data_IF_880185958366
#
_entry.id   IF_880185958366
#
_cell.length_a   1.000
_cell.length_b   1.000
_cell.length_c   1.000
_cell.angle_alpha   90.00
_cell.angle_beta   90.00
_cell.angle_gamma   90.00
#
_symmetry.space_group_name_H-M   'P 1'
#
loop_
_entity.id
_entity.type
_entity.pdbx_description
1 polymer ?
#
# COMPACT_ATOMS: atom_id res chain seq x y z
N UNK A 1 26.93 62.75 18.13
CA UNK A 1 25.85 61.80 18.99
C UNK A 1 25.36 61.48 17.62
N UNK A 2 25.06 61.78 16.98
CA UNK A 2 23.47 61.48 16.00
C UNK A 2 24.41 59.76 15.29
N UNK A 3 25.37 59.98 15.27
CA UNK A 3 25.90 58.46 13.96
C UNK A 3 25.99 57.38 14.86
N UNK A 4 25.59 57.47 16.15
CA UNK A 4 25.82 55.95 16.77
C UNK A 4 24.25 55.57 16.99
N UNK A 5 22.91 56.44 17.05
CA UNK A 5 21.73 56.47 17.23
C UNK A 5 21.15 55.43 15.56
N UNK A 6 22.05 56.44 15.03
CA UNK A 6 21.76 55.72 13.54
C UNK A 6 21.93 54.32 12.77
N UNK A 7 23.48 53.95 13.52
CA UNK A 7 23.77 52.49 13.25
C UNK A 7 22.71 51.49 14.45
N UNK A 8 22.44 51.70 15.10
CA UNK A 8 21.44 50.95 16.53
C UNK A 8 20.24 50.61 15.98
N UNK A 9 19.86 51.92 14.96
CA UNK A 9 18.55 51.78 14.35
C UNK A 9 18.37 50.87 13.52
N UNK A 10 19.70 50.74 12.49
CA UNK A 10 19.58 49.89 11.55
C UNK A 10 19.95 48.30 11.86
N UNK A 11 20.84 48.58 13.07
CA UNK A 11 21.00 46.88 13.39
C UNK A 11 19.55 46.18 13.93
N UNK A 12 19.07 47.05 14.75
CA UNK A 12 17.73 46.72 15.05
C UNK A 12 16.39 46.51 14.26
N UNK A 13 16.24 46.83 12.75
CA UNK A 13 15.69 47.01 11.51
C UNK A 13 16.37 45.55 10.97
N UNK A 14 17.25 45.75 11.04
CA UNK A 14 17.96 43.85 10.65
C UNK A 14 17.61 42.30 11.05
N UNK A 15 17.97 42.90 12.46
CA UNK A 15 17.10 42.00 13.66
C UNK A 15 15.59 41.91 13.43
N UNK A 16 14.62 42.89 13.10
CA UNK A 16 13.80 42.51 12.68
C UNK A 16 13.12 41.62 12.05
N UNK A 17 13.84 42.29 10.53
CA UNK A 17 13.75 41.71 9.52
C UNK A 17 14.01 39.97 9.73
N UNK A 18 15.17 39.80 10.04
CA UNK A 18 15.52 37.92 10.80
C UNK A 18 14.35 37.45 11.15
N UNK A 19 14.03 37.58 12.57
CA UNK A 19 12.91 37.44 13.05
C UNK A 19 11.55 37.07 12.24
N UNK A 20 11.14 38.27 11.21
CA UNK A 20 10.07 38.10 10.48
C UNK A 20 10.24 36.90 9.45
N UNK A 21 11.85 36.74 9.28
CA UNK A 21 11.96 35.42 7.93
C UNK A 21 12.24 33.83 8.67
N UNK A 22 12.64 34.31 9.78
CA UNK A 22 12.57 32.99 10.68
C UNK A 22 10.68 32.36 11.05
N UNK A 23 10.28 33.38 11.70
CA UNK A 23 8.74 33.05 11.86
C UNK A 23 8.06 32.35 10.07
N UNK A 24 8.46 33.51 9.19
CA UNK A 24 7.93 32.61 8.06
C UNK A 24 8.32 31.44 7.98
N UNK A 25 9.63 31.30 7.95
CA UNK A 25 10.60 29.63 7.48
C UNK A 25 9.52 28.72 8.28
N UNK A 26 9.43 28.76 9.72
CA UNK A 26 8.74 28.35 10.87
C UNK A 26 7.34 27.67 10.00
N UNK A 27 6.29 28.99 9.99
CA UNK A 27 4.77 29.04 9.34
C UNK A 27 4.76 28.01 8.27
N UNK A 28 6.05 28.05 7.44
CA UNK A 28 6.18 27.50 6.01
C UNK A 28 5.86 25.48 6.21
N UNK A 29 7.42 25.35 7.76
CA UNK A 29 7.59 24.05 7.80
C UNK A 29 6.77 24.08 8.47
N UNK A 30 5.88 23.92 9.32
CA UNK A 30 4.76 23.57 10.08
C UNK A 30 3.57 23.36 9.49
N UNK A 31 3.11 24.17 8.62
CA UNK A 31 1.97 23.87 8.30
C UNK A 31 1.95 23.83 6.74
N UNK A 32 2.75 24.34 6.13
CA UNK A 32 2.82 23.84 4.24
C UNK A 32 3.25 22.60 3.82
N UNK A 33 4.64 22.50 4.52
CA UNK A 33 4.97 20.95 4.11
C UNK A 33 4.69 19.87 4.61
N UNK A 34 4.55 19.20 5.32
CA UNK A 34 3.35 18.34 5.79
C UNK A 34 2.11 17.89 5.23
N UNK A 35 1.34 19.17 4.86
CA UNK A 35 0.14 18.66 4.22
C UNK A 35 0.54 18.50 2.80
N UNK A 36 1.65 18.93 2.10
CA UNK A 36 1.93 18.75 0.58
C UNK A 36 2.70 17.09 0.62
N UNK A 37 3.43 16.63 1.93
CA UNK A 37 3.60 15.15 2.06
C UNK A 37 3.03 14.32 2.44
N UNK A 38 1.98 14.47 2.91
CA UNK A 38 1.23 13.69 2.91
C UNK A 38 0.41 12.98 1.75
N UNK A 39 -0.19 14.16 0.60
CA UNK A 39 -0.84 14.42 -0.10
C UNK A 39 -0.24 13.45 -1.22
N UNK A 40 1.35 13.91 -1.42
CA UNK A 40 2.06 13.52 -2.32
C UNK A 40 2.13 11.70 -1.85
N UNK A 41 1.97 11.30 -0.84
CA UNK A 41 2.25 10.14 0.08
C UNK A 41 1.50 9.04 -0.46
N UNK A 42 0.11 9.81 0.04
CA UNK A 42 -1.59 9.52 -0.68
C UNK A 42 -1.49 8.81 -2.12
N UNK A 43 -0.95 10.04 -2.86
CA UNK A 43 -0.87 9.85 -4.45
C UNK A 43 -0.32 8.36 -5.11
N UNK A 44 0.95 8.65 -4.62
CA UNK A 44 1.86 7.34 -4.32
C UNK A 44 0.70 5.84 -4.09
N UNK A 45 0.95 5.95 -2.83
CA UNK A 45 0.40 4.83 -2.39
C UNK A 45 -1.11 4.39 -3.11
N UNK A 46 -2.12 5.19 -3.78
CA UNK A 46 -2.82 5.11 -4.42
C UNK A 46 -2.75 4.51 -5.60
N UNK A 47 -1.78 4.85 -6.05
CA UNK A 47 -1.43 4.73 -7.87
C UNK A 47 -0.62 2.95 -7.61
N UNK A 48 0.38 2.64 -6.30
CA UNK A 48 0.59 1.51 -6.12
C UNK A 48 -0.69 0.54 -6.13
N UNK A 49 -1.46 0.67 -5.62
CA UNK A 49 -2.83 -0.25 -5.09
C UNK A 49 -3.32 -0.55 -6.50
N UNK A 50 -3.92 0.70 -7.56
CA UNK A 50 -4.42 0.76 -8.64
C UNK A 50 -3.49 -0.61 -9.34
N UNK A 51 -2.30 -0.26 -9.47
CA UNK A 51 -1.55 -1.31 -10.24
C UNK A 51 -1.63 -2.32 -9.90
N UNK A 52 -1.39 -2.72 -8.60
CA UNK A 52 -1.46 -4.59 -8.23
C UNK A 52 -3.04 -4.82 -8.11
N UNK A 53 -3.73 -3.94 -8.30
CA UNK A 53 -5.14 -4.29 -8.50
C UNK A 53 -5.25 -4.77 -9.91
N UNK A 54 -5.08 -3.96 -10.77
CA UNK A 54 -5.12 -4.17 -12.31
C UNK A 54 -4.59 -5.60 -12.69
N UNK A 55 -2.79 -5.94 -11.90
CA UNK A 55 -1.83 -6.59 -12.10
C UNK A 55 -3.63 -8.11 -11.68
N UNK A 56 -4.11 -7.96 -10.34
CA UNK A 56 -5.04 -8.88 -9.88
C UNK A 56 -6.18 -9.52 -10.90
N UNK A 57 -6.51 -8.25 -11.57
CA UNK A 57 -7.94 -8.63 -12.35
C UNK A 57 -7.15 -9.15 -13.81
N UNK A 58 -6.09 -9.05 -13.99
CA UNK A 58 -5.35 -9.87 -15.38
C UNK A 58 -5.29 -10.87 -15.19
N UNK A 59 -4.66 -11.63 -14.08
CA UNK A 59 -4.87 -12.81 -13.47
C UNK A 59 -5.84 -13.60 -13.25
N UNK A 60 -7.15 -12.82 -12.92
CA UNK A 60 -8.67 -13.28 -12.36
C UNK A 60 -8.72 -13.97 -14.00
N UNK A 61 -8.69 -12.78 -15.49
CA UNK A 61 -9.45 -13.03 -16.72
C UNK A 61 -7.97 -14.07 -17.17
N UNK A 62 -6.94 -14.03 -16.96
CA UNK A 62 -6.09 -14.60 -17.62
C UNK A 62 -6.80 -16.21 -17.36
N UNK A 63 -6.72 -17.01 -15.89
CA UNK A 63 -7.11 -18.09 -15.57
C UNK A 63 -8.43 -18.52 -15.57
N UNK A 64 -9.57 -17.38 -16.00
CA UNK A 64 -10.77 -17.56 -16.44
C UNK A 64 -11.40 -18.23 -17.59
N UNK A 65 -10.11 -17.76 -18.67
CA UNK A 65 -9.79 -17.88 -19.83
C UNK A 65 -9.21 -19.22 -19.96
N UNK A 66 -8.83 -20.07 -19.19
CA UNK A 66 -8.12 -21.12 -19.51
C UNK A 66 -8.63 -22.86 -18.75
N UNK A 67 -8.15 -23.33 -19.74
CA UNK A 67 -8.63 -25.39 -18.52
C UNK A 67 -8.13 -24.93 -16.91
N UNK A 68 -8.78 -25.70 -16.55
CA UNK A 68 -8.35 -25.95 -14.94
C UNK A 68 -7.48 -27.01 -14.73
N UNK A 69 -7.50 -27.77 -16.15
CA UNK A 69 -6.30 -28.95 -16.24
C UNK A 69 -4.95 -28.11 -16.38
N UNK A 70 -4.79 -26.79 -16.94
CA UNK A 70 -3.35 -25.69 -17.45
C UNK A 70 -3.38 -25.15 -16.15
N UNK A 71 -4.09 -25.19 -14.87
CA UNK A 71 -3.45 -24.17 -13.78
C UNK A 71 -2.33 -24.34 -13.22
N UNK A 72 -1.79 -25.83 -13.17
CA UNK A 72 -0.37 -26.11 -12.87
C UNK A 72 0.75 -25.69 -13.58
N UNK A 73 0.26 -25.65 -14.93
CA UNK A 73 1.21 -25.86 -16.13
C UNK A 73 1.49 -23.87 -15.99
N UNK A 74 0.56 -23.17 -15.47
CA UNK A 74 1.09 -21.85 -15.28
C UNK A 74 1.28 -21.40 -13.90
N UNK A 75 1.55 -21.88 -13.23
CA UNK A 75 1.76 -21.60 -11.83
C UNK A 75 3.18 -20.92 -11.28
N UNK A 76 4.28 -21.23 -12.29
CA UNK A 76 5.88 -20.63 -12.17
C UNK A 76 5.85 -19.23 -12.63
N UNK A 77 5.07 -19.21 -13.96
CA UNK A 77 4.91 -17.54 -14.06
C UNK A 77 4.38 -16.69 -13.19
N UNK A 78 3.07 -17.36 -12.59
CA UNK A 78 2.08 -16.79 -11.90
C UNK A 78 2.81 -16.32 -10.32
N UNK A 79 4.17 -17.50 -9.95
CA UNK A 79 4.31 -17.21 -8.49
C UNK A 79 5.47 -15.85 -9.25
N UNK A 80 5.89 -15.69 -10.34
CA UNK A 80 7.00 -15.00 -10.66
C UNK A 80 6.16 -13.47 -10.47
N UNK A 81 5.13 -13.40 -11.16
CA UNK A 81 4.34 -11.88 -11.22
C UNK A 81 4.04 -11.86 -9.56
N UNK A 82 3.39 -12.63 -8.90
CA UNK A 82 3.24 -12.72 -7.33
C UNK A 82 3.94 -11.95 -6.79
N UNK A 83 5.24 -12.81 -6.66
CA UNK A 83 6.22 -12.07 -6.10
C UNK A 83 6.84 -10.48 -6.17
N UNK A 84 6.75 -10.27 -7.51
CA UNK A 84 7.32 -9.47 -8.16
C UNK A 84 6.25 -8.11 -7.81
N UNK A 85 5.15 -8.06 -8.40
CA UNK A 85 4.42 -7.58 -7.39
C UNK A 85 3.43 -7.28 -6.08
N UNK A 86 4.21 -8.17 -5.17
CA UNK A 86 4.41 -8.63 -3.96
C UNK A 86 2.69 -8.54 -3.53
N UNK A 87 1.85 -9.52 -4.55
CA UNK A 87 0.34 -9.97 -3.87
C UNK A 87 0.28 -11.24 -4.16
N UNK A 88 -0.64 -11.91 -3.26
CA UNK A 88 -0.74 -12.91 -3.14
C UNK A 88 -1.85 -13.89 -3.66
N UNK A 89 -2.25 -14.86 -4.83
CA UNK A 89 -3.11 -15.06 -5.05
C UNK A 89 -3.71 -16.62 -5.03
N UNK A 90 -5.00 -17.36 -4.90
CA UNK A 90 -5.54 -17.94 -4.57
C UNK A 90 -6.66 -18.62 -5.53
N UNK A 91 -6.90 -19.82 -5.83
CA UNK A 91 -7.90 -20.46 -6.90
C UNK A 91 -8.51 -21.27 -5.57
N UNK A 92 -9.63 -21.34 -5.30
CA UNK A 92 -10.58 -21.93 -4.85
C UNK A 92 -11.77 -22.75 -5.65
N UNK A 93 -11.75 -24.06 -6.03
CA UNK A 93 -12.93 -25.17 -6.15
C UNK A 93 -13.99 -25.60 -5.57
N UNK A 94 -15.04 -25.46 -5.35
CA UNK A 94 -16.22 -25.90 -4.23
C UNK A 94 -15.85 -26.20 -3.03
N UNK A 95 -15.16 -24.43 -2.93
CA UNK A 95 -14.55 -24.33 -1.07
C UNK A 95 -13.21 -24.60 -0.77
N UNK A 96 -12.23 -25.35 -1.73
CA UNK A 96 -11.47 -26.13 -1.62
C UNK A 96 -10.48 -25.46 -2.10
N UNK A 97 -9.40 -25.47 -1.84
CA UNK A 97 -7.78 -24.49 -2.27
C UNK A 97 -7.67 -25.28 -3.31
N UNK A 98 -7.08 -24.77 -4.01
CA UNK A 98 -6.43 -25.60 -5.61
C UNK A 98 -5.92 -25.06 -5.93
N UNK A 99 -5.11 -23.93 -5.74
CA UNK A 99 -3.60 -23.09 -6.66
C UNK A 99 -4.05 -22.13 -5.52
N UNK A 100 -2.48 -21.44 -4.92
CA UNK A 100 -1.82 -20.41 -4.43
C UNK A 100 -0.36 -20.40 -4.24
N UNK A 101 -0.10 -18.74 -4.39
CA UNK A 101 0.91 -18.15 -4.75
C UNK A 101 1.59 -18.00 -3.07
N UNK A 102 1.15 -18.26 -2.27
CA UNK A 102 1.81 -17.88 -1.00
C UNK A 102 1.37 -19.16 0.17
N UNK A 103 1.98 -19.71 1.49
CA UNK A 103 1.39 -19.84 2.17
C UNK A 103 1.64 -19.06 3.53
N UNK A 104 1.72 -17.76 3.36
CA UNK A 104 2.32 -17.13 4.61
C UNK A 104 0.40 -16.54 5.08
N UNK A 105 -0.36 -16.67 4.53
CA UNK A 105 -1.91 -16.30 4.97
C UNK A 105 -2.87 -16.93 4.00
N UNK A 106 -3.89 -17.50 4.49
CA UNK A 106 -5.06 -18.08 3.90
C UNK A 106 -5.89 -16.91 3.75
N UNK A 107 -6.91 -16.43 3.09
CA UNK A 107 -7.76 -15.27 2.71
C UNK A 107 -8.74 -15.70 3.53
N UNK A 108 -9.62 -15.59 4.50
CA UNK A 108 -11.02 -15.39 4.50
C UNK A 108 -11.61 -15.99 3.82
N UNK A 109 -13.26 -16.76 3.55
CA UNK A 109 -13.77 -17.12 2.95
C UNK A 109 -15.29 -16.31 3.22
N UNK A 110 -14.58 -15.57 3.67
CA UNK A 110 -15.06 -13.63 3.76
C UNK A 110 -16.34 -13.37 2.37
N UNK A 111 -17.27 -13.29 2.44
CA UNK A 111 -18.03 -12.71 1.04
C UNK A 111 -17.83 -11.47 1.09
N UNK A 112 -16.40 -11.10 -0.11
CA UNK A 112 -16.31 -9.92 -0.55
C UNK A 112 -16.68 -9.72 -1.89
N UNK A 113 -17.75 -8.30 -2.14
CA UNK A 113 -17.94 -8.19 -3.47
C UNK A 113 -17.26 -8.50 -4.31
N UNK A 114 -17.92 -8.67 -5.35
CA UNK A 114 -17.07 -9.31 -6.84
C UNK A 114 -16.68 -7.81 -6.93
N UNK A 115 -15.02 -8.18 -7.63
CA UNK A 115 -14.19 -7.27 -8.15
C UNK A 115 -14.09 -5.97 -7.08
N UNK A 116 -14.25 -5.81 -6.43
CA UNK A 116 -13.88 -4.53 -5.20
C UNK A 116 -13.38 -5.17 -4.19
N UNK A 117 -11.91 -4.23 -4.01
CA UNK A 117 -11.05 -4.15 -3.14
C UNK A 117 -11.86 -3.99 -1.61
N UNK A 118 -11.49 -5.10 -0.64
CA UNK A 118 -11.80 -4.86 1.06
C UNK A 118 -10.78 -4.77 1.75
N UNK A 119 -10.54 -3.89 2.14
CA UNK A 119 -9.46 -3.94 3.82
C UNK A 119 -10.17 -5.19 4.51
N UNK A 120 -9.52 -6.07 4.95
CA UNK A 120 -9.67 -6.94 5.85
C UNK A 120 -8.19 -7.60 6.76
N UNK A 121 -8.15 -7.44 8.21
CA UNK A 121 -7.71 -8.49 9.11
C UNK A 121 -7.60 -9.38 8.70
N UNK A 122 -6.35 -10.34 8.69
CA UNK A 122 -5.73 -11.70 8.57
C UNK A 122 -4.72 -12.16 9.59
N UNK A 123 -4.38 -13.49 9.54
CA UNK A 123 -3.77 -13.21 10.92
C UNK A 123 -2.50 -12.82 11.21
N UNK A 124 -2.15 -12.01 10.31
CA UNK A 124 -0.72 -11.54 10.27
C UNK A 124 -0.69 -10.33 9.66
N UNK A 125 -1.90 -9.88 9.45
CA UNK A 125 -1.46 -7.94 9.04
C UNK A 125 -2.63 -8.29 8.41
N UNK A 126 -2.76 -6.61 7.83
CA UNK A 126 -3.73 -5.92 6.97
C UNK A 126 -3.69 -6.10 5.52
N UNK A 127 -4.76 -6.58 4.73
CA UNK A 127 -4.73 -6.86 3.22
C UNK A 127 -6.24 -6.29 2.76
N UNK A 128 -5.47 -5.76 1.19
CA UNK A 128 -6.52 -5.45 0.51
C UNK A 128 -7.23 -6.97 -0.24
N UNK A 129 -8.27 -7.51 -0.34
CA UNK A 129 -8.73 -8.39 -1.02
C UNK A 129 -9.71 -7.55 -1.67
N UNK A 130 -9.85 -8.98 -2.68
CA UNK A 130 -10.28 -8.92 -4.13
C UNK A 130 -10.88 -10.08 -4.26
N UNK A 131 -11.85 -10.01 -4.89
CA UNK A 131 -12.55 -11.36 -4.87
C UNK A 131 -12.98 -11.80 -6.62
N UNK A 132 -13.37 -12.89 -7.17
CA UNK A 132 -13.94 -12.81 -8.36
C UNK A 132 -14.77 -14.39 -8.41
N UNK A 133 -15.71 -14.68 -9.10
CA UNK A 133 -16.64 -16.19 -8.92
C UNK A 133 -16.92 -16.00 -9.86
N UNK A 134 -16.43 -17.33 -10.54
CA UNK A 134 -16.87 -18.19 -12.03
C UNK A 134 -17.43 -19.17 -11.76
N UNK A 135 -18.32 -20.04 -12.10
CA UNK A 135 -18.92 -21.10 -11.56
C UNK A 135 -18.74 -21.66 -10.12
N UNK A 136 -17.92 -22.82 -10.24
CA UNK A 136 -17.72 -23.35 -9.03
C UNK A 136 -16.39 -22.95 -8.62
N UNK A 137 -15.54 -21.97 -8.78
CA UNK A 137 -14.26 -21.41 -8.90
C UNK A 137 -14.37 -20.10 -8.01
N UNK A 138 -13.51 -19.93 -6.78
CA UNK A 138 -13.41 -18.52 -6.74
C UNK A 138 -12.04 -18.26 -6.95
N UNK A 139 -11.56 -16.99 -7.64
CA UNK A 139 -10.45 -16.03 -7.60
C UNK A 139 -10.34 -15.05 -6.45
N UNK A 140 -9.22 -15.23 -5.42
CA UNK A 140 -8.99 -14.55 -4.62
C UNK A 140 -7.33 -13.92 -4.77
N UNK A 141 -7.27 -12.25 -4.80
CA UNK A 141 -6.21 -11.84 -4.44
C UNK A 141 -6.09 -10.95 -3.30
N UNK A 142 -4.65 -11.05 -2.50
CA UNK A 142 -4.64 -10.14 -1.50
C UNK A 142 -3.11 -9.34 -1.96
N UNK A 143 -3.48 -7.89 -1.66
CA UNK A 143 -2.48 -7.09 -1.90
C UNK A 143 -2.16 -6.77 -0.38
N UNK A 144 -0.80 -6.94 0.15
CA UNK A 144 -0.59 -6.48 1.63
C UNK A 144 -0.24 -4.97 2.03
N UNK A 145 -0.73 -4.80 3.07
CA UNK A 145 -1.10 -3.45 3.36
C UNK A 145 -0.13 -2.89 4.43
N UNK A 146 -0.02 -3.78 5.56
CA UNK A 146 0.76 -3.67 6.54
C UNK A 146 0.78 -5.30 7.39
N UNK A 147 2.00 -5.53 7.69
CA UNK A 147 2.38 -6.62 8.83
C UNK A 147 1.99 -6.02 10.14
N UNK A 148 0.66 -6.73 10.66
CA UNK A 148 0.55 -7.01 11.85
C UNK A 148 0.32 -8.31 12.83
N UNK A 149 1.94 -8.67 13.34
CA UNK A 149 2.23 -10.03 14.03
C UNK A 149 1.87 -9.10 15.61
N UNK A 150 0.84 -10.57 16.21
CA UNK A 150 0.60 -10.41 17.71
C UNK A 150 1.93 -10.47 18.54
N UNK A 151 3.31 -10.56 18.10
CA UNK A 151 4.17 -10.27 18.71
C UNK A 151 5.13 -9.61 17.84
N UNK A 152 6.36 -9.36 18.15
CA UNK A 152 7.64 -8.77 17.22
C UNK A 152 9.02 -9.39 17.94
N UNK A 153 10.13 -10.04 16.93
CA UNK A 153 10.78 -10.41 17.28
C UNK A 153 11.68 -10.14 16.11
N UNK A 154 13.34 -10.82 15.99
CA UNK A 154 14.09 -10.41 15.28
C UNK A 154 13.84 -10.44 13.68
N UNK A 155 12.59 -11.60 13.77
CA UNK A 155 12.43 -12.12 12.40
C UNK A 155 10.94 -11.50 11.64
N UNK A 156 10.00 -11.54 13.10
CA UNK A 156 8.61 -10.76 12.52
C UNK A 156 8.53 -9.58 12.66
N UNK A 157 8.52 -8.15 12.67
CA UNK A 157 8.27 -6.99 12.18
C UNK A 157 7.13 -6.82 11.89
N UNK A 158 6.61 -5.78 12.50
CA UNK A 158 5.40 -5.05 12.04
C UNK A 158 5.98 -3.92 11.20
N UNK A 159 5.25 -3.46 10.04
CA UNK A 159 5.58 -2.51 8.77
C UNK A 159 4.97 -2.55 8.12
N UNK A 160 4.80 -1.01 7.40
CA UNK A 160 3.70 -0.91 6.30
C UNK A 160 4.30 -1.70 5.12
N UNK A 161 3.57 -1.79 4.11
CA UNK A 161 4.37 -2.73 2.50
C UNK A 161 4.14 -2.51 1.48
N UNK A 162 3.04 -1.23 1.69
CA UNK A 162 2.83 -0.26 0.54
C UNK A 162 2.49 1.59 1.30
#
# INVERSE_FOLDING_TARGET
MTKLYKNNFRLLQIGLIILLISVAIDFLQNQLIPDLNDKYQLHRIQKDVNEKEETCLKLFNYYQSISADSYYENLDKTLEIAKEEKIFFYIFQNGQLVLWTSNKVIPNKIVVPEDKLRLQLLANGYYLQLNRYDGEYLFTALIPVESAYPYENNYLKNKQVI
#
